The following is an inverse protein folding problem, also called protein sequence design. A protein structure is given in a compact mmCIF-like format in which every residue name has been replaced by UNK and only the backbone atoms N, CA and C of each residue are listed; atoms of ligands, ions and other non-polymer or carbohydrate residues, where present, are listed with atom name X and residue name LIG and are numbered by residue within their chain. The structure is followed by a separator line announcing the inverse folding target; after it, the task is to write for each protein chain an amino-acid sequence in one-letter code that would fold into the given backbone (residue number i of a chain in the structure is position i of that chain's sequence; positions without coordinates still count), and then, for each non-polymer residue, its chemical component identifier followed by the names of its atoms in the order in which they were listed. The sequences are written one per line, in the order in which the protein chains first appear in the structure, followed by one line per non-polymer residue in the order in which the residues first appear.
data_IF_215535054063
#
_entry.id   IF_215535054063
#
_cell.length_a   1.000
_cell.length_b   1.000
_cell.length_c   1.000
_cell.angle_alpha   90.00
_cell.angle_beta   90.00
_cell.angle_gamma   90.00
#
_symmetry.space_group_name_H-M   'P 1'
#
loop_
_entity.id
_entity.type
_entity.pdbx_description
1 polymer ?
#
# COMPACT_ATOMS: atom_id res chain seq x y z
N UNK A 1 -16.28 -24.77 -25.38
CA UNK A 1 -15.91 -24.83 -23.93
C UNK A 1 -15.69 -23.78 -23.67
N UNK A 2 -16.46 -23.37 -22.61
CA UNK A 2 -16.45 -21.61 -22.11
C UNK A 2 -15.50 -21.60 -21.28
N UNK A 3 -14.30 -20.64 -21.13
CA UNK A 3 -13.23 -19.90 -20.91
C UNK A 3 -13.63 -19.56 -19.11
N UNK A 4 -13.29 -19.90 -17.99
CA UNK A 4 -13.86 -19.70 -17.05
C UNK A 4 -12.93 -18.21 -17.20
N UNK A 5 -13.66 -16.77 -16.41
CA UNK A 5 -13.10 -16.08 -16.31
C UNK A 5 -11.53 -15.81 -15.96
N UNK A 6 -10.43 -15.22 -16.45
CA UNK A 6 -9.33 -15.25 -16.24
C UNK A 6 -9.83 -14.25 -15.26
N UNK A 7 -8.83 -14.56 -13.81
CA UNK A 7 -8.82 -13.99 -12.37
C UNK A 7 -7.55 -13.29 -12.89
N UNK A 8 -7.43 -11.68 -12.48
CA UNK A 8 -5.89 -10.92 -12.48
C UNK A 8 -5.91 -10.31 -10.94
N UNK A 9 -5.10 -10.08 -10.50
CA UNK A 9 -4.53 -9.54 -9.38
C UNK A 9 -5.05 -7.84 -9.31
N UNK A 10 -5.71 -7.41 -8.33
CA UNK A 10 -5.63 -5.68 -7.93
C UNK A 10 -4.62 -5.36 -8.41
N UNK A 11 -4.52 -4.35 -9.38
CA UNK A 11 -3.58 -3.05 -9.68
C UNK A 11 -2.80 -2.79 -8.25
N UNK A 12 -4.35 -2.21 -7.14
CA UNK A 12 -3.46 -1.72 -6.51
C UNK A 12 -2.54 -2.26 -5.04
N UNK A 13 -2.87 -3.55 -5.32
CA UNK A 13 -1.68 -4.48 -4.55
C UNK A 13 -0.72 -4.91 -5.56
N UNK A 14 -0.17 -4.11 -6.06
CA UNK A 14 1.81 -3.78 -6.77
C UNK A 14 2.37 -2.63 -5.92
N UNK A 15 3.67 -3.02 -5.59
CA UNK A 15 4.79 -1.93 -5.81
C UNK A 15 6.02 -2.65 -6.22
N UNK A 16 6.48 -1.43 -6.76
CA UNK A 16 8.09 -1.33 -6.96
C UNK A 16 8.96 -1.84 -5.97
N UNK A 17 8.54 -1.36 -4.53
CA UNK A 17 8.98 -1.52 -3.18
C UNK A 17 8.97 -3.15 -3.24
N UNK A 18 10.05 -3.65 -1.97
CA UNK A 18 9.93 -5.00 -1.54
C UNK A 18 8.72 -5.58 -0.48
N UNK A 19 8.05 -4.45 0.07
CA UNK A 19 7.59 -4.32 1.08
C UNK A 19 6.25 -3.83 0.63
N UNK A 20 4.87 -3.91 1.58
CA UNK A 20 3.47 -3.40 1.32
C UNK A 20 3.11 -2.99 2.68
N UNK A 21 3.52 -1.51 3.20
CA UNK A 21 2.74 -1.19 4.13
C UNK A 21 1.10 -1.74 4.49
N UNK A 22 1.33 -1.99 6.50
CA UNK A 22 0.32 -2.54 6.87
C UNK A 22 0.14 -3.82 6.32
N UNK A 23 0.67 -4.96 5.64
CA UNK A 23 0.23 -5.40 5.19
C UNK A 23 1.23 -6.78 5.51
N UNK A 24 1.71 -7.89 5.88
CA UNK A 24 2.66 -8.85 6.30
C UNK A 24 2.75 -10.03 5.13
N UNK A 25 3.59 -10.42 4.14
CA UNK A 25 3.76 -11.21 3.34
C UNK A 25 3.67 -12.40 3.79
N UNK A 26 2.63 -13.15 3.51
CA UNK A 26 2.39 -14.98 4.28
C UNK A 26 3.06 -15.93 3.55
N UNK A 27 3.02 -15.93 1.52
CA UNK A 27 3.70 -16.54 0.93
C UNK A 27 4.12 -15.95 0.04
N UNK A 28 5.28 -16.69 -0.14
CA UNK A 28 5.85 -16.31 -1.93
C UNK A 28 5.81 -17.33 -2.95
N UNK A 29 5.12 -17.03 -4.06
CA UNK A 29 4.88 -18.02 -5.15
C UNK A 29 5.79 -18.00 -6.01
N UNK A 30 6.62 -16.95 -6.36
CA UNK A 30 7.61 -16.97 -7.25
C UNK A 30 7.56 -15.62 -8.40
N UNK A 31 8.25 -16.17 -9.35
CA UNK A 31 8.56 -14.87 -10.30
C UNK A 31 7.49 -14.96 -11.37
N UNK A 32 6.87 -14.26 -11.60
CA UNK A 32 5.52 -13.85 -12.02
C UNK A 32 5.84 -12.92 -13.30
N UNK A 33 5.42 -12.91 -14.42
CA UNK A 33 5.75 -12.15 -15.76
C UNK A 33 4.91 -11.70 -17.09
N UNK A 34 4.51 -10.44 -17.57
CA UNK A 34 3.43 -10.52 -18.29
C UNK A 34 4.51 -9.86 -20.03
N UNK A 35 4.17 -10.42 -20.70
CA UNK A 35 5.09 -10.17 -21.90
C UNK A 35 4.48 -9.31 -23.55
N UNK A 36 4.91 -8.69 -24.06
CA UNK A 36 4.02 -8.07 -25.31
C UNK A 36 4.74 -7.76 -26.25
N UNK A 37 4.83 -8.30 -27.77
CA UNK A 37 5.34 -7.79 -28.33
C UNK A 37 5.27 -6.76 -29.40
N UNK A 38 5.41 -5.81 -30.03
CA UNK A 38 4.88 -4.50 -30.65
C UNK A 38 5.95 -4.58 -32.10
N UNK A 39 4.91 -4.70 -33.21
CA UNK A 39 6.09 -3.87 -34.72
C UNK A 39 5.61 -2.58 -34.36
N UNK A 40 6.82 -1.15 -34.07
CA UNK A 40 6.48 -0.41 -34.35
C UNK A 40 6.58 -0.20 -36.00
N UNK A 41 6.50 -0.84 -37.10
CA UNK A 41 6.13 -0.39 -38.42
C UNK A 41 4.77 -1.03 -38.39
N UNK A 42 3.66 -1.10 -37.65
CA UNK A 42 2.50 -1.05 -38.19
C UNK A 42 1.70 -0.27 -37.62
N UNK A 43 2.65 0.59 -37.11
CA UNK A 43 2.03 2.58 -37.69
C UNK A 43 3.05 3.25 -38.04
N UNK A 44 3.68 2.42 -39.35
CA UNK A 44 4.48 3.36 -40.52
C UNK A 44 3.30 3.60 -41.59
N UNK A 45 2.30 2.71 -41.29
CA UNK A 45 0.72 3.21 -42.46
C UNK A 45 -0.03 4.47 -41.69
N UNK A 46 0.35 4.92 -40.63
CA UNK A 46 -0.57 6.29 -39.48
C UNK A 46 0.63 7.29 -39.70
N UNK A 47 1.82 7.26 -39.82
CA UNK A 47 2.78 8.38 -39.31
C UNK A 47 3.22 8.78 -40.69
N UNK A 48 3.68 7.93 -41.73
CA UNK A 48 4.01 8.42 -43.03
C UNK A 48 3.30 9.78 -43.61
N UNK A 49 2.19 10.07 -42.72
CA UNK A 49 1.40 11.13 -43.51
C UNK A 49 1.22 12.42 -43.02
N UNK A 50 1.61 12.38 -41.48
CA UNK A 50 1.63 14.21 -40.90
C UNK A 50 3.08 14.44 -40.22
N UNK A 51 3.83 14.39 -39.49
CA UNK A 51 4.37 14.94 -38.62
C UNK A 51 5.79 15.09 -38.84
N UNK A 52 7.00 15.07 -39.40
CA UNK A 52 8.14 14.80 -39.09
C UNK A 52 8.56 16.16 -38.73
N UNK A 53 8.22 17.39 -38.63
CA UNK A 53 8.69 19.20 -38.19
C UNK A 53 7.88 19.50 -37.11
N UNK A 54 7.37 18.82 -36.10
CA UNK A 54 7.60 20.00 -34.41
C UNK A 54 8.70 18.56 -33.09
N UNK A 55 9.92 19.42 -33.03
CA UNK A 55 11.23 18.75 -32.06
C UNK A 55 10.06 18.65 -30.66
N UNK A 56 8.89 18.11 -30.40
CA UNK A 56 7.97 17.62 -29.21
C UNK A 56 8.31 15.72 -28.92
N UNK A 57 7.65 16.00 -28.36
CA UNK A 57 7.23 14.17 -27.61
C UNK A 57 6.23 13.87 -28.95
N UNK A 58 6.49 12.59 -29.57
CA UNK A 58 5.48 12.41 -30.43
C UNK A 58 4.59 11.35 -29.16
N UNK A 59 3.49 11.91 -29.38
CA UNK A 59 2.12 11.76 -28.53
C UNK A 59 1.32 9.96 -28.90
N UNK A 60 1.52 10.01 -30.40
CA UNK A 60 1.51 8.73 -31.07
C UNK A 60 2.16 7.79 -30.56
N UNK A 61 3.83 7.74 -30.41
CA UNK A 61 4.61 7.06 -29.70
C UNK A 61 4.77 6.55 -28.10
N UNK A 62 4.23 7.26 -27.84
CA UNK A 62 3.79 7.54 -25.98
C UNK A 62 2.55 6.25 -26.26
N UNK A 63 1.68 6.91 -26.60
CA UNK A 63 0.61 6.33 -26.63
C UNK A 63 0.37 4.88 -27.14
N UNK A 64 1.33 4.40 -27.78
CA UNK A 64 2.13 2.89 -28.35
C UNK A 64 2.53 2.46 -27.17
N UNK A 65 3.84 3.29 -26.39
CA UNK A 65 4.10 2.65 -25.40
C UNK A 65 3.36 2.38 -24.24
N UNK A 66 3.06 3.17 -23.75
CA UNK A 66 1.73 2.89 -22.63
C UNK A 66 0.62 1.95 -22.91
N UNK A 67 0.56 1.77 -24.39
CA UNK A 67 -0.59 0.74 -24.57
C UNK A 67 0.19 -0.88 -24.23
N UNK A 68 1.50 -0.64 -24.87
CA UNK A 68 2.26 -1.97 -24.55
C UNK A 68 2.62 -2.39 -23.15
N UNK A 69 3.25 -1.29 -22.25
CA UNK A 69 3.24 -1.83 -20.82
C UNK A 69 1.85 -1.98 -20.13
N UNK A 70 0.89 -0.79 -21.06
CA UNK A 70 -0.51 -1.42 -19.70
C UNK A 70 -0.72 -3.08 -19.75
N UNK A 71 -0.78 -3.65 -21.46
CA UNK A 71 -0.94 -5.03 -21.50
C UNK A 71 0.10 -5.84 -20.76
N UNK A 72 1.44 -5.51 -20.51
CA UNK A 72 2.19 -6.44 -20.50
C UNK A 72 1.87 -6.75 -18.80
N UNK A 73 1.51 -5.66 -18.30
CA UNK A 73 1.02 -5.56 -17.09
C UNK A 73 0.32 -6.15 -16.47
N UNK A 74 -1.07 -5.96 -17.76
CA UNK A 74 -2.25 -6.70 -17.43
C UNK A 74 -1.98 -8.47 -17.22
N UNK A 75 -1.20 -8.89 -18.21
CA UNK A 75 -0.95 -10.41 -17.91
C UNK A 75 0.15 -10.58 -16.68
N UNK A 76 1.23 -10.04 -16.33
CA UNK A 76 1.84 -9.82 -15.10
C UNK A 76 0.80 -10.86 -13.90
N UNK A 77 -0.16 -9.39 -14.06
CA UNK A 77 -1.65 -9.57 -13.01
C UNK A 77 -2.40 -10.83 -13.00
N UNK A 78 -2.71 -11.27 -14.19
CA UNK A 78 -3.48 -12.45 -14.84
C UNK A 78 -2.34 -13.70 -13.77
N UNK A 79 -0.84 -13.81 -14.68
CA UNK A 79 0.19 -14.79 -13.88
C UNK A 79 0.04 -15.17 -12.95
N UNK A 80 0.20 -13.85 -11.76
CA UNK A 80 0.58 -13.60 -10.61
C UNK A 80 -1.03 -14.10 -10.03
N UNK A 81 -2.80 -13.75 -9.99
CA UNK A 81 -3.54 -15.03 -9.78
C UNK A 81 -3.41 -16.13 -10.21
N UNK A 82 -3.38 -16.41 -11.16
CA UNK A 82 -2.92 -18.04 -11.94
C UNK A 82 -1.63 -18.68 -10.59
N UNK A 83 -1.16 -18.32 -10.24
CA UNK A 83 0.16 -18.64 -9.57
C UNK A 83 -0.56 -18.92 -8.12
N UNK A 84 -1.50 -18.20 -7.76
CA UNK A 84 -2.57 -18.33 -6.33
C UNK A 84 -1.40 -17.06 -5.82
N UNK A 85 -1.07 -15.91 -6.29
CA UNK A 85 -1.22 -14.05 -5.55
C UNK A 85 -2.17 -13.59 -5.30
N UNK A 86 -2.57 -12.59 -4.57
CA UNK A 86 -3.18 -11.44 -4.14
C UNK A 86 -2.43 -10.05 -4.24
N UNK A 87 -1.02 -10.08 -4.48
CA UNK A 87 -0.27 -9.03 -4.75
C UNK A 87 0.81 -9.21 -5.72
N UNK A 88 1.60 -7.88 -6.43
CA UNK A 88 3.03 -8.61 -7.30
C UNK A 88 3.74 -7.48 -6.16
N UNK A 89 5.02 -7.75 -6.14
CA UNK A 89 6.13 -6.82 -5.20
C UNK A 89 7.25 -6.49 -6.19
N UNK A 90 8.47 -5.37 -6.10
CA UNK A 90 9.31 -5.68 -6.86
C UNK A 90 9.12 -5.43 -8.49
N UNK A 91 7.89 -4.62 -8.60
CA UNK A 91 7.54 -4.52 -10.32
C UNK A 91 8.71 -4.16 -11.54
N UNK A 92 9.05 -4.44 -12.44
CA UNK A 92 10.02 -3.72 -12.82
C UNK A 92 9.87 -4.18 -14.45
N UNK A 93 9.73 -3.13 -15.10
CA UNK A 93 9.26 -2.97 -16.71
C UNK A 93 10.59 -3.26 -17.85
N UNK A 94 10.81 -3.94 -18.86
CA UNK A 94 11.94 -3.77 -19.77
C UNK A 94 11.53 -3.58 -21.08
N UNK A 95 12.15 -3.25 -21.64
CA UNK A 95 12.00 -2.98 -23.10
C UNK A 95 13.18 -3.56 -23.67
N UNK A 96 12.86 -4.48 -25.24
CA UNK A 96 14.44 -4.91 -25.69
C UNK A 96 13.92 -4.73 -27.70
N UNK A 97 14.59 -4.33 -28.38
CA UNK A 97 14.63 -5.00 -29.96
C UNK A 97 15.13 -6.62 -29.84
N UNK A 98 13.96 -7.04 -30.13
CA UNK A 98 13.83 -8.94 -30.67
C UNK A 98 14.86 -9.13 -32.04
N UNK A 99 13.84 -7.99 -32.96
CA UNK A 99 14.59 -8.14 -34.63
C UNK A 99 14.13 -6.92 -34.78
N UNK A 100 14.53 -6.32 -35.92
CA UNK A 100 14.31 -5.13 -36.72
C UNK A 100 13.01 -4.81 -36.64
N UNK A 101 13.08 -3.92 -35.97
CA UNK A 101 11.59 -2.69 -35.75
C UNK A 101 10.01 -3.63 -35.33
N UNK A 102 10.48 -4.72 -34.26
CA UNK A 102 9.90 -5.44 -33.50
C UNK A 102 10.45 -5.35 -31.90
N UNK A 103 9.93 -4.79 -30.87
CA UNK A 103 10.25 -4.53 -29.78
C UNK A 103 9.38 -5.17 -28.66
N UNK A 104 9.54 -5.96 -27.90
CA UNK A 104 9.13 -6.70 -26.34
C UNK A 104 9.03 -5.42 -25.47
N UNK A 105 8.12 -5.70 -24.98
CA UNK A 105 7.90 -4.87 -23.97
C UNK A 105 7.40 -5.96 -22.62
N UNK A 106 8.24 -5.99 -21.31
CA UNK A 106 7.53 -7.10 -20.48
C UNK A 106 7.64 -6.24 -19.10
N UNK A 107 6.85 -7.12 -18.27
CA UNK A 107 6.43 -6.63 -16.55
C UNK A 107 6.46 -7.87 -16.11
N UNK A 108 7.53 -7.68 -14.96
CA UNK A 108 7.89 -8.38 -14.35
C UNK A 108 7.82 -8.32 -12.90
N UNK A 109 7.67 -9.17 -11.86
CA UNK A 109 8.14 -8.98 -10.22
C UNK A 109 8.05 -10.87 -9.61
N UNK A 110 7.78 -10.12 -7.92
CA UNK A 110 7.41 -11.36 -7.31
C UNK A 110 5.74 -11.25 -6.81
N UNK A 111 5.69 -12.59 -7.57
CA UNK A 111 3.88 -12.87 -7.00
C UNK A 111 3.57 -13.50 -5.38
N UNK A 112 3.21 -12.72 -4.32
CA UNK A 112 2.64 -13.13 -2.81
C UNK A 112 1.60 -13.17 -2.45
N UNK A 113 1.35 -13.75 -1.16
CA UNK A 113 0.05 -13.43 -0.91
C UNK A 113 0.65 -12.22 0.35
N UNK A 114 -0.46 -11.31 0.58
CA UNK A 114 -0.44 -10.32 1.16
C UNK A 114 -1.30 -10.63 2.32
N UNK A 115 -1.19 -10.49 3.70
CA UNK A 115 -2.31 -10.74 5.02
C UNK A 115 -2.37 -9.26 5.26
N UNK A 116 -3.17 -8.94 5.99
CA UNK A 116 -3.26 -7.38 7.10
C UNK A 116 -2.29 -7.55 8.08
N UNK A 117 -1.11 -6.63 8.79
CA UNK A 117 -0.71 -6.41 9.98
C UNK A 117 -1.68 -6.66 10.96
N UNK A 118 -1.49 -7.41 12.11
CA UNK A 118 -2.46 -7.21 13.54
C UNK A 118 -2.10 -6.07 13.98
N UNK A 119 -3.03 -5.36 14.65
CA UNK A 119 -2.38 -4.18 15.61
C UNK A 119 -1.89 -4.98 16.87
N UNK A 120 -0.64 -4.69 16.95
CA UNK A 120 0.48 -5.34 17.83
C UNK A 120 -0.01 -4.23 19.29
N UNK A 121 -0.90 -4.75 19.89
CA UNK A 121 -1.48 -4.31 21.21
C UNK A 121 0.10 -4.50 22.14
N UNK A 122 0.55 -3.51 22.38
CA UNK A 122 2.00 -3.75 23.43
C UNK A 122 1.19 -4.27 24.64
N UNK A 123 1.25 -5.43 25.46
CA UNK A 123 0.85 -5.80 26.37
C UNK A 123 1.11 -4.59 27.17
N UNK A 124 -0.15 -4.09 28.28
CA UNK A 124 0.65 -3.31 29.57
C UNK A 124 0.99 -4.06 30.21
N UNK A 125 2.63 -3.40 30.90
CA UNK A 125 3.22 -4.23 31.95
C UNK A 125 2.31 -5.41 32.41
N UNK A 126 3.08 -6.52 32.35
CA UNK A 126 2.11 -7.47 32.95
C UNK A 126 1.78 -7.23 34.67
N UNK A 127 0.67 -7.18 34.85
CA UNK A 127 -0.13 -6.52 36.05
C UNK A 127 0.98 -7.37 37.15
N UNK A 128 1.86 -6.99 37.78
CA UNK A 128 2.82 -7.42 38.99
C UNK A 128 1.81 -7.86 40.05
N UNK A 129 0.93 -9.03 40.87
CA UNK A 129 0.46 -9.27 41.63
C UNK A 129 1.39 -8.24 42.37
N UNK A 130 -0.07 -7.26 43.17
CA UNK A 130 0.13 -6.29 44.08
C UNK A 130 1.18 -6.42 45.41
N UNK A 131 2.08 -5.02 45.14
CA UNK A 131 2.41 -5.08 46.57
C UNK A 131 1.65 -4.81 46.94
N UNK A 132 1.94 -5.96 48.55
CA UNK A 132 0.41 -5.89 49.26
C UNK A 132 -0.06 -4.56 49.87
N UNK A 133 -1.13 -4.34 49.99
CA UNK A 133 -2.00 -3.27 50.15
C UNK A 133 -1.21 -2.87 51.71
N UNK A 134 -0.36 -2.05 51.49
CA UNK A 134 -0.17 -1.69 53.08
C UNK A 134 -1.07 -1.14 53.82
N UNK A 135 -2.02 -1.26 54.63
CA UNK A 135 -3.29 -0.78 55.41
C UNK A 135 -2.57 0.64 55.49
N UNK A 136 -3.40 1.81 54.89
CA UNK A 136 -3.00 3.52 55.11
C UNK A 136 -2.98 3.01 56.56
N UNK A 137 -2.36 3.85 57.74
CA UNK A 137 -2.98 3.94 58.96
C UNK A 137 -4.20 5.07 58.80
N UNK A 138 -4.88 4.76 59.81
CA UNK A 138 -6.01 5.23 60.23
C UNK A 138 -5.68 6.55 60.52
N UNK A 139 -6.04 7.77 59.50
CA UNK A 139 -5.82 9.04 59.78
C UNK A 139 -4.90 9.80 58.13
N UNK A 140 -4.80 9.03 57.64
CA UNK A 140 -3.30 9.30 56.60
C UNK A 140 -4.13 9.56 55.43
N UNK A 141 -5.07 10.20 55.52
CA UNK A 141 -5.48 10.36 54.42
C UNK A 141 -4.75 11.62 52.95
N UNK A 142 -4.05 11.35 52.47
CA UNK A 142 -3.25 12.35 51.39
C UNK A 142 -4.29 13.05 50.61
N UNK A 143 -5.60 13.06 50.81
CA UNK A 143 -6.37 13.70 50.02
C UNK A 143 -7.08 14.66 51.61
N UNK A 144 -6.24 16.04 51.66
CA UNK A 144 -7.29 17.01 52.24
C UNK A 144 -7.49 17.29 50.58
N UNK A 145 -8.90 17.27 50.50
CA UNK A 145 -9.71 17.73 49.66
C UNK A 145 -9.76 19.64 50.14
N UNK A 146 -9.80 20.26 49.41
CA UNK A 146 -9.72 21.77 49.44
C UNK A 146 -11.75 21.42 49.41
N UNK A 147 -12.01 22.05 50.83
CA UNK A 147 -13.19 21.77 51.10
C UNK A 147 -13.70 23.61 50.59
N UNK A 148 -13.91 23.81 49.48
CA UNK A 148 -14.65 24.48 48.79
C UNK A 148 -15.38 24.13 47.76
N UNK A 149 -16.64 24.37 47.34
CA UNK A 149 -17.05 23.55 46.39
C UNK A 149 -17.06 24.34 45.32
N UNK A 150 -16.65 24.09 43.59
CA UNK A 150 -16.54 25.40 42.99
C UNK A 150 -17.85 25.94 42.92
N UNK A 151 -17.93 27.35 42.68
CA UNK A 151 -19.26 27.96 42.35
C UNK A 151 -19.84 27.30 41.24
N UNK A 152 -20.79 27.17 41.11
CA UNK A 152 -22.08 26.88 40.08
C UNK A 152 -22.15 27.86 39.21
N UNK A 153 -22.55 27.69 38.22
CA UNK A 153 -22.84 28.36 37.03
C UNK A 153 -24.30 28.44 37.36
N UNK A 154 -24.80 30.11 36.64
CA UNK A 154 -26.36 30.06 36.86
C UNK A 154 -26.72 28.90 36.58
N UNK A 155 -27.04 28.04 36.16
CA UNK A 155 -27.62 27.37 35.23
C UNK A 155 -27.21 25.48 35.70
N UNK A 156 -26.41 25.75 36.71
CA UNK A 156 -26.33 24.23 37.63
C UNK A 156 -25.54 22.99 37.51
N UNK A 157 -24.41 23.61 36.28
CA UNK A 157 -23.30 22.45 35.96
C UNK A 157 -22.04 22.91 36.35
N UNK A 158 -21.44 21.68 37.15
CA UNK A 158 -19.97 22.01 37.74
C UNK A 158 -18.69 22.37 36.87
N UNK A 159 -18.23 23.82 37.09
CA UNK A 159 -17.52 23.94 36.14
C UNK A 159 -16.21 22.93 36.15
N UNK A 160 -16.04 22.17 34.44
CA UNK A 160 -14.97 21.41 34.73
C UNK A 160 -13.82 21.77 34.88
N UNK A 161 -13.12 20.92 36.20
CA UNK A 161 -11.39 21.42 36.21
C UNK A 161 -10.57 21.08 35.35
N UNK A 162 -9.65 22.03 34.28
CA UNK A 162 -8.92 22.29 33.53
C UNK A 162 -7.55 21.40 33.94
N UNK A 163 -7.39 20.37 33.34
CA UNK A 163 -6.27 19.57 33.63
C UNK A 163 -5.22 20.32 32.84
N UNK A 164 -4.32 20.78 33.71
CA UNK A 164 -2.78 21.68 33.35
C UNK A 164 -2.15 20.58 32.05
N UNK A 165 -1.41 21.48 31.31
CA UNK A 165 -0.48 20.69 30.04
C UNK A 165 0.72 19.99 31.13
N UNK A 166 0.92 18.72 30.43
CA UNK A 166 1.99 17.77 31.03
C UNK A 166 3.79 19.06 30.93
N UNK A 167 4.51 19.27 31.97
CA UNK A 167 5.81 20.06 32.17
C UNK A 167 6.48 19.64 31.25
N UNK A 168 7.21 20.69 29.95
CA UNK A 168 8.21 20.25 29.32
C UNK A 168 9.30 20.19 30.34
N UNK A 169 9.99 19.20 29.70
CA UNK A 169 11.50 18.66 29.99
C UNK A 169 12.23 19.69 29.05
#
# INVERSE_FOLDING_TARGET
MSAAPVRAIDRRFTSTTFDFPNYTIAQIHGVVRGITVRNPNAGKAIIGAFASLTGGESSTYIEMAEKARERAFMRMLEHGAAVGGNAVLGVQFTGQEITEGMTEVMAYGTAVTLVPKQPTYTQAPAFSPQQPYQAVPPGSSPYQAPMTAPPMTPHGAPQAYAVPPPAKN
#
